data_IF_920023462542
#
_entry.id   IF_920023462542
#
_cell.length_a   1.000
_cell.length_b   1.000
_cell.length_c   1.000
_cell.angle_alpha   90.00
_cell.angle_beta   90.00
_cell.angle_gamma   90.00
#
_symmetry.space_group_name_H-M   'P 1'
#
loop_
_entity.id
_entity.type
_entity.pdbx_description
1 polymer ?
#
# COMPACT_ATOMS: atom_id res chain seq x y z
N UNK A 1 -3.91 15.39 30.61
CA UNK A 1 -3.23 15.69 28.96
C UNK A 1 -4.59 15.28 28.52
N UNK A 2 -4.81 16.49 27.45
CA UNK A 2 -5.95 16.27 26.76
C UNK A 2 -6.08 15.38 25.73
N UNK A 3 -6.63 14.13 25.91
CA UNK A 3 -6.50 13.39 24.38
C UNK A 3 -8.11 13.40 23.43
N UNK A 4 -7.91 14.93 23.07
CA UNK A 4 -8.68 15.43 21.86
C UNK A 4 -8.13 15.58 20.82
N UNK A 5 -7.64 14.39 19.51
CA UNK A 5 -7.25 14.63 19.00
C UNK A 5 -6.68 13.64 17.96
N UNK A 6 -7.46 12.34 18.02
CA UNK A 6 -7.04 11.26 17.11
C UNK A 6 -8.48 10.59 16.71
N UNK A 7 -9.40 11.28 15.59
CA UNK A 7 -10.06 10.75 14.92
C UNK A 7 -9.70 10.94 13.57
N UNK A 8 -9.05 10.45 12.54
CA UNK A 8 -9.25 10.22 11.54
C UNK A 8 -9.95 9.09 10.84
N UNK A 9 -11.49 9.80 11.13
CA UNK A 9 -12.74 8.71 10.59
C UNK A 9 -12.49 7.93 8.92
N UNK A 10 -11.76 7.16 8.36
CA UNK A 10 -11.97 7.07 7.09
C UNK A 10 -13.55 6.25 6.60
N UNK A 11 -14.28 6.37 5.94
CA UNK A 11 -15.88 6.75 5.53
C UNK A 11 -16.25 7.78 5.38
N UNK A 12 -16.40 7.93 4.12
CA UNK A 12 -17.86 8.33 3.08
C UNK A 12 -18.26 7.46 1.95
N UNK A 13 -19.09 6.82 1.85
CA UNK A 13 -19.62 6.08 1.23
C UNK A 13 -20.55 7.08 0.54
N UNK A 14 -20.28 8.54 -0.55
CA UNK A 14 -20.95 9.29 -1.40
C UNK A 14 -21.42 8.62 -2.60
N UNK A 15 -22.57 8.92 -2.72
CA UNK A 15 -23.69 7.96 -3.99
C UNK A 15 -22.39 9.14 -5.06
N UNK A 16 -22.23 8.49 -6.12
CA UNK A 16 -21.69 8.89 -7.76
C UNK A 16 -23.21 9.61 -8.81
N UNK A 17 -23.77 11.00 -8.66
CA UNK A 17 -24.37 11.41 -8.93
C UNK A 17 -23.68 12.09 -10.73
N UNK A 18 -24.10 12.11 -11.70
CA UNK A 18 -23.10 12.21 -12.90
C UNK A 18 -22.94 13.58 -12.63
N UNK A 19 -21.63 13.60 -13.51
CA UNK A 19 -21.37 15.09 -13.86
C UNK A 19 -21.44 14.97 -15.17
N UNK A 20 -22.16 15.18 -16.44
CA UNK A 20 -21.96 16.23 -17.62
C UNK A 20 -22.86 17.59 -16.70
N UNK A 21 -22.18 18.22 -16.63
CA UNK A 21 -22.18 19.49 -17.35
C UNK A 21 -21.04 20.79 -17.97
N UNK A 22 -21.17 21.09 -18.87
CA UNK A 22 -20.44 21.73 -19.98
C UNK A 22 -20.40 22.81 -19.37
N UNK A 23 -18.75 23.31 -19.14
CA UNK A 23 -18.10 24.25 -18.67
C UNK A 23 -18.13 25.67 -20.15
N UNK A 24 -19.37 25.92 -20.19
CA UNK A 24 -19.26 27.36 -21.27
C UNK A 24 -18.79 28.98 -20.41
N UNK A 25 -17.76 28.78 -20.96
CA UNK A 25 -17.28 30.28 -20.10
C UNK A 25 -17.64 31.35 -21.57
N UNK A 26 -18.70 32.43 -20.99
CA UNK A 26 -18.90 33.67 -21.67
C UNK A 26 -18.24 34.66 -21.54
N UNK A 27 -18.36 35.56 -22.44
CA UNK A 27 -17.90 37.13 -22.06
C UNK A 27 -18.36 38.07 -21.69
N UNK A 28 -18.13 38.85 -21.21
CA UNK A 28 -19.15 40.13 -20.63
C UNK A 28 -20.10 41.05 -21.66
N UNK A 29 -20.03 40.13 -23.12
CA UNK A 29 -20.73 40.76 -23.86
C UNK A 29 -21.83 39.57 -24.42
N UNK A 30 -21.60 38.68 -24.11
CA UNK A 30 -22.74 37.19 -24.40
C UNK A 30 -22.50 36.82 -25.55
N UNK A 31 -21.20 37.00 -26.17
CA UNK A 31 -20.32 36.15 -27.55
C UNK A 31 -19.69 34.59 -27.17
N UNK A 32 -20.07 33.77 -27.50
CA UNK A 32 -19.35 32.80 -26.98
C UNK A 32 -18.41 32.74 -27.82
N UNK A 33 -17.20 32.04 -26.85
CA UNK A 33 -15.93 32.05 -27.25
C UNK A 33 -15.46 30.82 -27.99
N UNK A 34 -15.29 30.83 -29.44
CA UNK A 34 -14.62 29.12 -29.97
C UNK A 34 -13.52 28.92 -28.59
N UNK A 35 -13.71 27.93 -28.47
CA UNK A 35 -12.29 26.71 -27.93
C UNK A 35 -11.54 26.71 -28.92
N UNK A 36 -10.15 26.85 -29.59
CA UNK A 36 -9.40 26.64 -30.41
C UNK A 36 -9.21 25.00 -30.33
N UNK A 37 -9.76 24.27 -31.51
CA UNK A 37 -9.88 22.65 -31.23
C UNK A 37 -8.07 22.64 -31.21
N UNK A 38 -7.70 21.69 -30.06
CA UNK A 38 -6.73 21.06 -29.42
C UNK A 38 -6.13 20.19 -30.72
N UNK A 39 -4.67 20.99 -30.46
CA UNK A 39 -4.05 20.14 -31.79
C UNK A 39 -3.22 19.32 -32.09
N UNK A 40 -3.61 17.45 -32.19
CA UNK A 40 -3.09 16.75 -32.49
C UNK A 40 -1.41 15.95 -31.64
N UNK A 41 -0.60 17.53 -31.28
CA UNK A 41 0.90 17.51 -31.23
C UNK A 41 1.14 17.44 -29.65
N UNK A 42 -0.45 17.25 -28.63
CA UNK A 42 -0.66 17.06 -27.17
C UNK A 42 -0.37 15.43 -27.18
N UNK A 43 -1.16 14.73 -28.06
CA UNK A 43 -1.25 13.57 -27.69
C UNK A 43 0.42 12.68 -28.23
N UNK A 44 1.13 13.07 -29.07
CA UNK A 44 2.66 12.58 -29.09
C UNK A 44 3.37 12.75 -27.97
N UNK A 45 3.31 13.92 -27.19
CA UNK A 45 3.79 14.80 -25.77
C UNK A 45 3.91 13.61 -24.38
N UNK A 46 2.40 13.01 -24.63
CA UNK A 46 1.70 12.15 -23.33
C UNK A 46 2.61 10.90 -23.66
N UNK A 47 2.31 10.06 -24.97
CA UNK A 47 3.22 8.80 -25.07
C UNK A 47 4.68 8.85 -24.96
N UNK A 48 5.34 9.88 -25.21
CA UNK A 48 6.85 10.18 -24.90
C UNK A 48 7.24 10.26 -23.85
N UNK A 49 6.36 10.61 -22.93
CA UNK A 49 6.53 11.00 -21.07
C UNK A 49 6.29 9.21 -20.76
N UNK A 50 5.38 9.12 -21.08
CA UNK A 50 4.39 7.50 -20.34
C UNK A 50 5.86 6.61 -21.02
N UNK A 51 6.60 6.38 -22.10
CA UNK A 51 7.49 5.26 -22.44
C UNK A 51 8.49 6.35 -21.44
N UNK A 52 8.81 7.08 -21.31
CA UNK A 52 10.21 7.52 -21.28
C UNK A 52 9.88 7.05 -19.25
N UNK A 53 9.21 6.93 -18.75
CA UNK A 53 8.59 6.59 -17.45
C UNK A 53 8.87 5.23 -17.41
N UNK A 54 8.19 4.04 -18.37
CA UNK A 54 8.72 3.09 -18.43
C UNK A 54 9.75 2.57 -18.47
N UNK A 55 10.99 3.04 -19.08
CA UNK A 55 11.88 2.49 -19.47
C UNK A 55 13.28 3.08 -18.16
N UNK A 56 12.20 3.80 -17.25
CA UNK A 56 13.13 4.38 -16.18
C UNK A 56 13.01 3.54 -15.04
N UNK A 57 11.98 2.17 -15.09
CA UNK A 57 12.14 1.40 -13.85
C UNK A 57 12.85 0.02 -14.36
N UNK A 58 13.85 -0.12 -13.49
CA UNK A 58 14.58 -1.49 -13.04
C UNK A 58 14.23 -2.36 -12.63
N UNK A 59 13.83 -4.21 -12.94
CA UNK A 59 13.16 -4.74 -12.13
C UNK A 59 14.57 -5.58 -12.21
N UNK A 60 14.94 -5.66 -10.80
CA UNK A 60 16.06 -7.05 -10.81
C UNK A 60 16.25 -8.04 -10.69
N UNK A 61 16.70 -8.97 -11.45
CA UNK A 61 16.76 -10.04 -11.60
C UNK A 61 17.11 -10.95 -10.90
N UNK A 62 17.02 -11.92 -10.36
CA UNK A 62 17.31 -13.15 -9.29
C UNK A 62 17.42 -12.25 -7.64
N UNK A 63 15.81 -11.60 -7.56
CA UNK A 63 15.72 -11.07 -6.21
C UNK A 63 14.19 -11.16 -5.89
N UNK A 64 14.19 -11.15 -4.75
CA UNK A 64 12.95 -10.67 -3.97
C UNK A 64 12.66 -9.44 -3.74
N UNK A 65 11.54 -9.13 -4.20
CA UNK A 65 11.19 -7.86 -4.39
C UNK A 65 9.84 -7.35 -3.23
N UNK A 66 9.93 -6.98 -1.99
CA UNK A 66 8.58 -6.63 -1.43
C UNK A 66 8.04 -4.96 -2.29
N UNK A 67 6.80 -5.11 -2.40
CA UNK A 67 6.16 -3.80 -2.61
C UNK A 67 4.91 -3.43 -2.28
N UNK A 68 5.04 -2.15 -2.31
CA UNK A 68 3.32 -1.77 -0.96
C UNK A 68 2.59 -1.44 -2.48
N UNK A 69 1.30 -1.89 -1.50
CA UNK A 69 0.38 -1.66 -2.54
C UNK A 69 -0.85 -0.35 -1.70
N UNK A 70 -1.64 0.21 -2.89
CA UNK A 70 -2.53 1.24 -2.10
C UNK A 70 -3.38 0.88 -1.03
N UNK A 71 -3.16 1.94 0.21
CA UNK A 71 -4.21 1.55 1.41
C UNK A 71 -5.81 2.39 1.45
N UNK A 72 -6.16 2.55 0.06
CA UNK A 72 -7.68 2.90 -0.07
C UNK A 72 -7.69 3.73 -1.62
N UNK A 73 -6.51 4.47 -1.89
CA UNK A 73 -6.30 4.81 -3.19
C UNK A 73 -6.12 4.86 -4.05
N UNK A 74 -6.01 4.28 -5.31
CA UNK A 74 -5.60 3.37 -6.23
C UNK A 74 -4.31 4.48 -6.94
N UNK A 75 -4.58 5.57 -7.07
CA UNK A 75 -4.13 6.66 -7.50
C UNK A 75 -1.83 6.41 -6.70
N UNK A 76 -2.41 5.98 -5.37
CA UNK A 76 -1.06 6.09 -4.90
C UNK A 76 -0.03 4.95 -4.92
N UNK A 77 -0.20 4.00 -5.76
CA UNK A 77 0.64 3.33 -6.61
C UNK A 77 1.54 3.50 -7.14
N UNK A 78 2.80 3.13 -6.70
CA UNK A 78 3.93 3.44 -7.57
C UNK A 78 3.97 3.12 -8.64
N UNK A 79 4.65 4.15 -9.53
CA UNK A 79 5.09 3.56 -10.52
C UNK A 79 6.25 1.94 -10.96
N UNK A 80 7.18 1.64 -9.92
CA UNK A 80 7.77 0.41 -9.54
C UNK A 80 6.57 -0.29 -9.05
N UNK A 81 5.92 -0.58 -8.28
CA UNK A 81 4.86 -1.33 -8.28
C UNK A 81 4.06 -1.83 -9.21
N UNK A 82 3.48 -1.02 -10.20
CA UNK A 82 3.22 -0.73 -11.53
C UNK A 82 3.92 -1.79 -12.44
N UNK A 83 4.95 -1.32 -12.61
CA UNK A 83 6.04 -2.24 -13.45
C UNK A 83 6.42 -3.65 -13.32
N UNK A 84 5.85 -3.70 -11.51
CA UNK A 84 6.36 -5.08 -10.60
C UNK A 84 5.73 -6.45 -11.63
N UNK A 85 4.41 -5.87 -11.30
CA UNK A 85 3.15 -6.35 -11.35
C UNK A 85 3.03 -7.17 -12.97
N UNK A 86 3.53 -6.23 -13.73
CA UNK A 86 3.79 -6.44 -14.98
C UNK A 86 5.07 -7.66 -15.85
N UNK A 87 6.07 -7.38 -14.77
CA UNK A 87 7.47 -7.92 -15.08
C UNK A 87 8.04 -8.74 -14.88
N UNK A 88 7.21 -9.14 -13.12
CA UNK A 88 8.04 -10.05 -12.50
C UNK A 88 7.74 -11.25 -12.78
N UNK A 89 8.43 -12.27 -12.67
CA UNK A 89 8.40 -14.14 -13.08
C UNK A 89 7.55 -14.34 -12.30
N UNK A 90 7.49 -13.80 -10.72
CA UNK A 90 6.57 -14.77 -9.82
C UNK A 90 5.62 -13.67 -8.90
N UNK A 91 4.30 -13.40 -8.67
CA UNK A 91 3.83 -12.82 -7.77
C UNK A 91 2.95 -13.37 -6.76
N UNK A 92 3.81 -13.43 -5.85
CA UNK A 92 3.20 -14.24 -4.25
C UNK A 92 2.51 -12.82 -4.10
N UNK A 93 1.47 -13.26 -3.61
CA UNK A 93 -0.01 -12.29 -3.11
C UNK A 93 -0.81 -12.90 -1.68
N UNK A 94 -1.17 -12.49 -0.99
CA UNK A 94 -2.10 -12.36 0.12
C UNK A 94 -3.06 -13.13 -0.18
N UNK A 95 -4.00 -12.35 -0.70
CA UNK A 95 -4.73 -12.79 -1.32
C UNK A 95 -4.91 -12.57 -3.09
N UNK A 96 -4.99 -13.67 -4.06
CA UNK A 96 -4.71 -13.48 -5.50
C UNK A 96 -6.12 -12.29 -5.81
N UNK A 97 -6.82 -13.06 -5.30
CA UNK A 97 -8.43 -12.37 -6.09
C UNK A 97 -8.39 -10.65 -5.81
N UNK A 98 -7.91 -10.11 -4.36
CA UNK A 98 -7.36 -8.74 -4.40
C UNK A 98 -6.40 -8.13 -5.18
N UNK A 99 -5.31 -9.09 -5.37
CA UNK A 99 -4.21 -8.63 -6.54
C UNK A 99 -4.59 -8.26 -7.92
N UNK A 100 -5.52 -9.63 -8.45
CA UNK A 100 -6.31 -9.62 -9.55
C UNK A 100 -7.36 -7.70 -9.65
N UNK A 101 -8.04 -7.83 -8.32
CA UNK A 101 -8.82 -6.44 -8.75
C UNK A 101 -7.86 -5.13 -8.58
N UNK A 102 -6.99 -5.30 -8.03
CA UNK A 102 -6.10 -4.13 -8.13
C UNK A 102 -5.54 -3.71 -9.23
N UNK A 103 -4.76 -5.00 -9.24
CA UNK A 103 -4.37 -5.00 -11.31
C UNK A 103 -5.30 -4.57 -12.21
N UNK A 104 -6.39 -4.97 -12.09
CA UNK A 104 -7.34 -4.39 -13.13
C UNK A 104 -7.51 -3.01 -13.10
N UNK A 105 -7.93 -2.40 -11.40
CA UNK A 105 -8.36 -0.96 -11.18
C UNK A 105 -6.73 -0.19 -11.58
N UNK A 106 -5.71 -0.70 -12.00
CA UNK A 106 -4.38 0.01 -12.29
C UNK A 106 -4.45 -0.34 -13.84
N UNK A 107 -5.45 -0.73 -14.06
CA UNK A 107 -5.16 -1.07 -15.96
C UNK A 107 -3.61 -1.76 -16.37
N UNK A 108 -3.48 -2.80 -15.43
CA UNK A 108 -2.33 -3.39 -15.87
C UNK A 108 -2.23 -5.21 -16.06
N UNK A 109 -1.64 -5.64 -16.61
CA UNK A 109 -1.98 -7.10 -16.59
C UNK A 109 -0.88 -7.85 -15.59
N UNK A 110 -1.18 -9.03 -14.76
CA UNK A 110 0.25 -9.39 -14.50
C UNK A 110 0.23 -10.81 -15.27
N UNK A 111 1.52 -10.49 -15.70
CA UNK A 111 2.33 -11.84 -16.17
C UNK A 111 2.83 -13.04 -16.44
N UNK A 112 3.28 -12.59 -14.41
CA UNK A 112 3.90 -13.78 -13.71
C UNK A 112 2.88 -14.63 -13.48
N UNK A 113 3.51 -15.78 -12.72
CA UNK A 113 3.10 -16.82 -11.92
C UNK A 113 2.48 -16.39 -10.77
N UNK A 114 0.92 -16.47 -10.64
CA UNK A 114 0.63 -15.69 -9.10
C UNK A 114 0.69 -16.77 -8.70
N UNK A 115 1.11 -16.57 -7.11
CA UNK A 115 0.94 -17.92 -6.08
C UNK A 115 0.09 -16.86 -4.45
N UNK A 116 -0.97 -17.79 -4.40
CA UNK A 116 -0.87 -17.50 -2.72
C UNK A 116 0.63 -17.34 -1.64
N UNK A 117 0.41 -16.25 -0.90
CA UNK A 117 1.54 -16.48 0.03
C UNK A 117 0.75 -15.61 1.11
N UNK A 118 0.18 -15.96 2.22
CA UNK A 118 -0.37 -15.75 3.34
C UNK A 118 0.37 -16.25 4.74
N UNK A 119 -0.10 -16.10 6.09
CA UNK A 119 0.80 -16.40 6.86
C UNK A 119 0.61 -18.45 7.48
N UNK A 120 -0.27 -18.34 6.64
CA UNK A 120 -0.25 -20.30 7.19
C UNK A 120 0.42 -20.78 6.32
N UNK A 121 0.80 -20.41 5.21
CA UNK A 121 1.85 -21.12 4.06
C UNK A 121 3.15 -20.67 3.73
N UNK A 122 3.89 -19.30 4.05
CA UNK A 122 4.45 -18.72 3.92
C UNK A 122 6.28 -19.74 4.31
N UNK A 123 5.98 -20.05 5.22
CA UNK A 123 7.48 -20.75 5.70
C UNK A 123 7.50 -21.93 4.71
N UNK A 124 6.41 -22.69 4.51
CA UNK A 124 6.32 -23.89 3.37
C UNK A 124 6.45 -23.39 1.93
N UNK A 125 6.62 -22.05 1.27
CA UNK A 125 6.52 -21.70 0.17
C UNK A 125 7.90 -21.27 0.51
N UNK A 126 8.64 -20.18 1.24
CA UNK A 126 9.96 -19.77 1.12
C UNK A 126 10.75 -20.39 0.18
N UNK A 127 11.23 -21.33 0.68
CA UNK A 127 12.13 -22.34 -0.17
C UNK A 127 12.02 -22.84 -1.64
N UNK A 128 11.23 -23.28 -1.98
CA UNK A 128 10.46 -23.33 -3.00
C UNK A 128 10.45 -21.99 -4.56
N UNK A 129 10.12 -20.16 -3.31
CA UNK A 129 10.24 -19.14 -3.83
C UNK A 129 12.02 -19.08 -4.19
N UNK A 130 12.61 -19.40 -3.63
CA UNK A 130 13.78 -18.64 -3.19
C UNK A 130 15.03 -19.40 -4.33
N UNK A 131 14.51 -21.09 -4.40
CA UNK A 131 14.90 -21.60 -5.15
C UNK A 131 14.65 -21.23 -6.93
N UNK A 132 13.56 -20.21 -7.49
CA UNK A 132 13.66 -19.90 -8.29
C UNK A 132 14.32 -18.33 -8.50
N UNK A 133 14.26 -17.98 -7.45
CA UNK A 133 15.07 -16.37 -7.00
C UNK A 133 16.80 -17.04 -7.57
N UNK A 134 16.79 -17.97 -7.21
CA UNK A 134 18.22 -18.83 -7.91
C UNK A 134 18.79 -18.55 -9.18
N UNK A 135 17.98 -19.24 -9.72
CA UNK A 135 18.25 -19.60 -10.78
C UNK A 135 17.63 -18.23 -11.90
N UNK A 136 17.40 -16.95 -11.44
CA UNK A 136 17.44 -15.28 -11.78
C UNK A 136 16.11 -14.59 -11.72
N UNK A 137 15.08 -15.48 -11.35
CA UNK A 137 14.04 -15.56 -11.67
C UNK A 137 13.48 -14.08 -10.01
N UNK A 138 12.60 -13.02 -10.82
CA UNK A 138 12.62 -12.05 -9.71
C UNK A 138 10.69 -12.53 -8.96
N UNK A 139 11.29 -12.32 -8.13
CA UNK A 139 9.35 -13.22 -6.89
C UNK A 139 9.54 -11.83 -6.70
N UNK A 140 8.54 -11.23 -7.20
CA UNK A 140 7.35 -9.90 -6.24
C UNK A 140 6.18 -10.72 -5.13
N UNK A 141 6.60 -9.69 -3.86
CA UNK A 141 5.67 -10.13 -3.06
C UNK A 141 5.41 -9.05 -2.54
N UNK A 142 3.74 -8.96 -3.03
CA UNK A 142 2.60 -7.92 -2.16
C UNK A 142 1.77 -8.42 -0.98
N UNK A 143 1.26 -7.63 -0.13
CA UNK A 143 0.22 -7.81 0.62
C UNK A 143 -1.31 -7.04 0.23
N UNK A 144 -2.07 -7.08 0.98
CA UNK A 144 -3.79 -6.95 0.24
C UNK A 144 -3.32 -5.35 0.24
N UNK A 145 -2.83 -4.84 1.51
CA UNK A 145 -2.85 -3.25 1.39
C UNK A 145 -1.64 -2.74 2.23
N UNK A 146 -0.76 -1.67 1.73
CA UNK A 146 0.14 -1.05 2.57
C UNK A 146 1.51 -2.34 2.07
N UNK A 147 2.40 -2.15 2.69
CA UNK A 147 3.67 -3.01 2.89
C UNK A 147 3.87 -4.48 3.70
N UNK A 148 4.07 -5.07 2.76
CA UNK A 148 4.29 -6.71 3.07
C UNK A 148 5.49 -6.35 4.85
N UNK A 149 5.19 -7.76 5.25
CA UNK A 149 5.81 -8.08 6.35
C UNK A 149 5.86 -6.91 7.97
N UNK A 150 3.91 -5.77 7.58
CA UNK A 150 3.73 -4.69 8.34
C UNK A 150 2.71 -5.60 8.89
N UNK A 151 2.25 -6.51 9.68
CA UNK A 151 1.36 -7.29 10.23
C UNK A 151 0.31 -8.16 8.82
N UNK A 152 1.61 -8.32 7.68
CA UNK A 152 1.34 -9.06 6.58
C UNK A 152 2.51 -10.38 6.16
N UNK A 153 2.33 -11.36 5.37
CA UNK A 153 2.86 -12.04 5.00
C UNK A 153 4.57 -11.51 4.15
N UNK A 154 5.16 -12.32 4.62
CA UNK A 154 6.46 -11.89 3.78
C UNK A 154 7.49 -11.54 4.44
N UNK A 155 7.46 -11.74 5.96
CA UNK A 155 8.82 -11.91 6.85
C UNK A 155 9.72 -13.54 6.58
N UNK A 156 9.10 -14.51 6.66
CA UNK A 156 9.69 -15.78 6.65
C UNK A 156 10.25 -15.57 5.03
N UNK A 157 10.02 -15.23 3.85
CA UNK A 157 11.31 -14.92 2.66
C UNK A 157 12.10 -14.46 2.40
N UNK A 158 11.80 -13.09 3.46
CA UNK A 158 12.53 -12.32 3.75
C UNK A 158 14.27 -12.79 4.55
N UNK A 159 13.85 -13.34 6.11
CA UNK A 159 14.48 -13.85 6.59
C UNK A 159 15.50 -14.96 6.13
N UNK A 160 14.70 -15.79 5.24
CA UNK A 160 15.23 -17.12 4.39
C UNK A 160 15.90 -16.46 3.33
N UNK A 161 15.63 -15.79 2.78
CA UNK A 161 16.70 -15.08 1.45
C UNK A 161 17.91 -14.65 2.43
N UNK A 162 17.72 -13.49 3.10
CA UNK A 162 19.25 -13.53 3.93
C UNK A 162 19.74 -14.76 4.47
N UNK A 163 19.44 -15.37 4.65
CA UNK A 163 20.10 -16.68 5.21
C UNK A 163 20.84 -17.35 4.28
N UNK A 164 20.24 -17.34 3.39
CA UNK A 164 20.74 -18.05 1.98
C UNK A 164 21.52 -17.05 0.82
N UNK A 165 22.20 -15.74 1.50
CA UNK A 165 22.82 -14.55 0.56
C UNK A 165 22.24 -14.44 -0.50
N UNK A 166 20.59 -14.36 -0.71
CA UNK A 166 19.89 -14.11 -1.63
C UNK A 166 19.67 -12.75 -1.71
N UNK A 167 19.69 -11.89 -2.84
CA UNK A 167 19.08 -10.05 -2.80
C UNK A 167 17.50 -9.77 -2.43
N UNK A 168 17.47 -9.12 -2.22
CA UNK A 168 15.99 -8.36 -1.06
C UNK A 168 16.36 -6.99 -1.64
N UNK A 169 15.39 -6.38 -1.99
CA UNK A 169 14.87 -5.14 -1.88
C UNK A 169 13.50 -5.21 -1.76
N UNK A 170 13.27 -3.36 -1.75
CA UNK A 170 11.16 -3.32 -1.91
C UNK A 170 11.12 -1.64 -2.82
N UNK A 171 10.02 -1.80 -3.52
CA UNK A 171 9.31 -1.21 -4.10
C UNK A 171 8.73 0.03 -2.84
N UNK A 172 8.94 1.35 -2.66
CA UNK A 172 8.33 1.68 -1.27
C UNK A 172 6.91 2.66 -2.10
N UNK A 173 6.59 2.73 -0.60
CA UNK A 173 4.90 3.34 -0.89
C UNK A 173 3.94 3.54 -0.40
N UNK A 174 2.79 3.26 -0.18
CA UNK A 174 1.62 3.56 1.29
C UNK A 174 2.02 2.89 2.31
N UNK A 175 1.67 3.39 3.09
CA UNK A 175 2.03 2.97 5.20
C UNK A 175 1.43 3.48 5.61
N UNK A 176 0.10 2.79 6.41
CA UNK A 176 -1.09 3.46 7.11
C UNK A 176 -0.67 3.79 8.29
N UNK A 177 1.16 3.23 9.21
CA UNK A 177 1.84 3.77 10.17
C UNK A 177 2.18 5.03 9.95
N UNK A 178 2.61 5.77 9.16
CA UNK A 178 3.76 6.81 8.53
C UNK A 178 2.54 7.70 8.34
N UNK A 179 1.26 7.32 7.48
CA UNK A 179 0.47 8.41 7.15
C UNK A 179 -0.15 9.09 8.71
N UNK A 180 -0.86 7.86 9.68
CA UNK A 180 -1.19 8.14 10.42
C UNK A 180 -0.40 9.34 11.82
N UNK A 181 0.94 8.66 11.72
CA UNK A 181 1.91 9.10 12.29
C UNK A 181 2.26 10.89 11.61
N UNK A 182 2.11 11.13 10.45
CA UNK A 182 2.29 11.92 9.60
C UNK A 182 1.06 13.27 10.02
N UNK A 183 -0.55 12.68 10.17
CA UNK A 183 -1.42 13.62 9.93
C UNK A 183 -2.03 13.38 11.75
N UNK A 184 -1.42 12.92 12.60
CA UNK A 184 -1.41 13.05 13.94
C UNK A 184 -1.03 14.54 14.81
N UNK A 185 -0.22 15.23 14.31
CA UNK A 185 0.34 16.45 14.91
C UNK A 185 1.23 15.87 15.99
N UNK A 186 1.17 14.73 16.52
CA UNK A 186 2.70 14.63 17.54
C UNK A 186 3.66 14.34 17.29
N UNK A 187 4.70 14.28 18.29
CA UNK A 187 6.26 13.93 17.91
C UNK A 187 6.65 12.72 17.24
N UNK A 188 7.44 12.71 16.25
CA UNK A 188 7.43 11.92 14.96
C UNK A 188 8.91 11.69 15.17
N UNK A 189 9.38 11.91 15.67
CA UNK A 189 11.47 12.00 15.98
C UNK A 189 11.63 10.30 16.48
N UNK A 190 10.44 10.40 17.66
CA UNK A 190 10.55 8.74 18.15
C UNK A 190 9.32 8.11 18.22
N UNK A 191 8.59 6.81 17.84
CA UNK A 191 7.84 6.38 17.59
C UNK A 191 8.29 4.74 17.56
N UNK A 192 7.06 4.22 18.18
CA UNK A 192 6.91 2.63 18.30
C UNK A 192 5.52 2.01 17.46
N UNK A 193 5.48 1.29 16.85
CA UNK A 193 4.31 -0.08 16.27
C UNK A 193 4.16 -1.02 16.90
N UNK A 194 3.14 -0.94 17.36
CA UNK A 194 2.83 -1.87 18.58
C UNK A 194 1.32 -2.94 18.10
N UNK A 195 1.13 -2.88 16.80
CA UNK A 195 0.71 -3.56 16.03
C UNK A 195 -1.20 -3.43 16.50
N UNK A 196 -1.54 -5.02 16.07
CA UNK A 196 -3.05 -4.70 16.69
C UNK A 196 -2.92 -4.80 18.09
N UNK A 197 -4.07 -4.41 18.70
CA UNK A 197 -4.25 -4.60 20.41
C UNK A 197 -4.98 -5.98 20.59
N UNK A 198 -4.51 -6.49 21.81
CA UNK A 198 -5.15 -8.02 22.29
C UNK A 198 -6.68 -7.79 22.11
N UNK A 199 -7.70 -8.64 21.60
CA UNK A 199 -8.75 -8.57 20.96
C UNK A 199 -9.35 -8.83 22.28
N UNK A 200 -9.28 -9.71 23.68
CA UNK A 200 -10.25 -9.79 24.40
C UNK A 200 -9.88 -8.38 26.06
N UNK A 201 -10.96 -7.86 26.24
CA UNK A 201 -11.35 -6.66 26.95
C UNK A 201 -9.88 -6.76 28.26
N UNK A 202 -9.97 -7.61 29.20
CA UNK A 202 -8.53 -7.92 29.97
C UNK A 202 -7.23 -7.69 29.73
N UNK A 203 -7.05 -8.74 28.06
CA UNK A 203 -5.93 -8.97 28.09
C UNK A 203 -5.62 -7.56 27.39
N UNK A 204 -6.35 -7.11 26.55
CA UNK A 204 -5.99 -5.34 26.32
C UNK A 204 -5.60 -4.25 27.04
N UNK A 205 -6.48 -4.28 28.03
CA UNK A 205 -6.28 -3.40 29.23
C UNK A 205 -5.00 -3.71 30.35
N UNK A 206 -4.44 -5.50 30.07
CA UNK A 206 -3.36 -5.38 31.03
C UNK A 206 -2.15 -4.86 30.04
N UNK A 207 -2.38 -5.28 28.69
CA UNK A 207 -1.22 -4.73 27.67
C UNK A 207 -1.58 -3.12 27.19
N UNK A 208 -1.99 -2.48 27.43
CA UNK A 208 -1.92 -1.02 27.67
C UNK A 208 -1.08 -0.57 28.74
N UNK A 209 -1.50 -1.45 29.77
CA UNK A 209 -0.88 -0.88 31.31
C UNK A 209 0.62 -1.03 31.27
N UNK A 210 0.86 -1.71 30.11
CA UNK A 210 2.57 -2.01 30.42
C UNK A 210 3.12 -1.18 29.13
N UNK A 211 2.32 -0.25 28.73
CA UNK A 211 2.68 0.72 27.94
C UNK A 211 2.61 2.12 28.55
N UNK A 212 2.09 2.31 29.37
CA UNK A 212 2.26 3.76 30.81
C UNK A 212 3.74 3.92 30.48
N UNK A 213 4.61 3.31 30.90
CA UNK A 213 5.95 4.18 31.13
C UNK A 213 6.14 4.89 29.21
N UNK A 214 5.87 4.15 28.31
CA UNK A 214 6.23 4.58 27.10
C UNK A 214 5.74 6.15 26.96
N UNK A 215 6.70 6.99 26.07
CA UNK A 215 7.15 8.41 26.31
C UNK A 215 7.71 8.28 24.95
N UNK A 216 7.70 7.37 23.79
CA UNK A 216 7.19 7.90 22.42
C UNK A 216 6.05 7.90 22.08
N UNK A 217 5.42 8.33 20.33
CA UNK A 217 4.33 8.10 19.90
C UNK A 217 4.22 6.87 19.62
N UNK A 218 2.71 6.06 20.13
CA UNK A 218 2.96 4.76 19.76
C UNK A 218 1.54 4.82 18.60
N UNK A 219 1.86 3.79 17.56
CA UNK A 219 1.12 3.72 16.99
C UNK A 219 0.51 2.29 17.03
N UNK A 220 -0.81 2.49 16.71
CA UNK A 220 -1.65 0.97 16.70
C UNK A 220 -2.59 0.81 15.48
N UNK A 221 -2.50 -0.67 15.24
CA UNK A 221 -3.91 -0.91 14.36
C UNK A 221 -4.80 -1.37 14.80
N UNK A 222 -6.15 -0.54 14.32
CA UNK A 222 -7.31 -1.64 14.77
C UNK A 222 -8.70 -1.55 13.49
N UNK A 223 -9.39 -2.26 14.27
CA UNK A 223 -10.55 -2.45 13.30
C UNK A 223 -11.51 -1.63 13.44
N UNK A 224 -12.46 -1.69 12.33
CA UNK A 224 -13.65 -0.37 12.43
C UNK A 224 -14.29 -0.78 13.33
N UNK A 225 -14.42 -2.44 13.54
CA UNK A 225 -15.42 -2.96 14.53
C UNK A 225 -15.31 -3.05 16.09
N UNK A 226 -13.29 -2.87 16.35
CA UNK A 226 -13.30 -2.42 17.58
C UNK A 226 -12.84 -1.55 18.05
N UNK A 227 -12.76 -0.40 17.17
CA UNK A 227 -11.97 0.75 17.46
C UNK A 227 -12.43 1.53 18.72
N UNK A 228 -13.73 1.71 18.96
CA UNK A 228 -14.71 2.38 19.97
C UNK A 228 -14.54 1.73 21.47
N UNK A 229 -14.51 0.30 21.36
CA UNK A 229 -14.09 -0.42 22.62
C UNK A 229 -12.36 -0.24 23.05
N UNK A 230 -11.59 -0.42 21.74
CA UNK A 230 -10.44 -0.09 22.33
C UNK A 230 -9.94 1.21 22.75
N UNK A 231 -11.08 1.90 22.17
CA UNK A 231 -10.56 3.57 22.56
C UNK A 231 -11.21 3.89 24.15
N UNK A 232 -12.35 3.05 24.66
CA UNK A 232 -12.62 3.16 25.64
C UNK A 232 -11.77 2.55 26.63
N UNK A 233 -10.97 1.73 26.26
CA UNK A 233 -9.79 0.98 27.24
C UNK A 233 -8.50 1.80 27.32
N UNK A 234 -8.77 2.82 26.28
CA UNK A 234 -7.39 3.71 26.30
C UNK A 234 -7.40 4.64 27.61
N UNK A 235 -8.76 5.06 27.30
CA UNK A 235 -9.29 6.04 28.58
C UNK A 235 -9.55 5.92 30.18
N UNK A 236 -9.47 4.49 30.56
CA UNK A 236 -9.70 4.00 31.77
C UNK A 236 -8.03 3.91 32.45
#
# INVERSE_FOLDING_TARGET
MDCRGLLCGMGNTGSMTSADELNEQYDADGSVTQVPERNDEVHAGESAVAQSRESAVTIPAGTVVLAATPIGNVGDASARLVALLERADIVAAEDTRRLYDLARRLGVYVNGRVIAYHDHNERDKADGLLDQVETGATVLVVSDAGMPTINDPGLAIVRRAIERGLPVTCAPGPSAVLDALALSGLPTDRFCYEGFLPRKHSERVQYLRTLLPERRTIVFYETPHRIADSMDDLLD
#
